data_IF_207854678383
#
_entry.id   IF_207854678383
#
_cell.length_a   1.000
_cell.length_b   1.000
_cell.length_c   1.000
_cell.angle_alpha   90.00
_cell.angle_beta   90.00
_cell.angle_gamma   90.00
#
_symmetry.space_group_name_H-M   'P 1'
#
loop_
_entity.id
_entity.type
_entity.pdbx_description
1 polymer ?
#
# COMPACT_ATOMS: atom_id res chain seq x y z
N UNK A 1 -3.45 22.38 29.99
CA UNK A 1 -2.76 21.01 28.77
C UNK A 1 -3.74 20.05 28.40
N UNK A 2 -4.60 20.18 27.89
CA UNK A 2 -6.05 19.06 27.74
C UNK A 2 -4.96 17.74 27.00
N UNK A 3 -5.35 17.27 27.99
CA UNK A 3 -4.36 15.33 28.24
C UNK A 3 -5.32 15.10 26.76
N UNK A 4 -3.69 14.72 26.03
CA UNK A 4 -4.78 14.09 24.42
C UNK A 4 -5.64 13.19 24.84
N UNK A 5 -6.44 12.64 24.68
CA UNK A 5 -7.59 11.28 24.74
C UNK A 5 -6.54 10.21 23.85
N UNK A 6 -6.09 9.17 24.82
CA UNK A 6 -5.65 8.35 24.18
C UNK A 6 -6.41 7.72 22.86
N UNK A 7 -5.93 7.27 21.45
CA UNK A 7 -6.58 6.58 20.59
C UNK A 7 -6.53 4.85 20.64
N UNK A 8 -7.44 4.75 21.07
CA UNK A 8 -8.09 3.36 21.19
C UNK A 8 -8.19 2.50 20.14
N UNK A 9 -7.80 2.78 18.88
CA UNK A 9 -6.98 1.73 17.69
C UNK A 9 -5.64 1.66 17.69
N UNK A 10 -5.08 2.41 18.77
CA UNK A 10 -3.92 1.72 19.34
C UNK A 10 -3.46 0.87 20.00
N UNK A 11 -4.43 -0.08 20.54
CA UNK A 11 -4.72 -0.70 21.70
C UNK A 11 -4.53 -1.89 21.09
N UNK A 12 -3.46 -3.29 21.47
CA UNK A 12 -4.56 -4.47 20.99
C UNK A 12 -5.32 -4.64 21.98
N UNK A 13 -6.00 -5.89 21.79
CA UNK A 13 -7.04 -6.52 21.98
C UNK A 13 -7.16 -6.94 23.59
N UNK A 14 -5.51 -7.48 24.16
CA UNK A 14 -5.12 -7.52 25.11
C UNK A 14 -4.59 -6.28 26.36
N UNK A 15 -4.33 -5.58 25.39
CA UNK A 15 -4.52 -3.74 25.99
C UNK A 15 -6.06 -3.67 26.84
N UNK A 16 -6.73 -3.49 25.50
CA UNK A 16 -8.05 -3.09 25.54
C UNK A 16 -8.44 -3.94 26.38
N UNK A 17 -8.44 -5.27 26.92
CA UNK A 17 -9.30 -5.96 27.88
C UNK A 17 -8.91 -5.27 29.58
N UNK A 18 -7.25 -5.01 29.35
CA UNK A 18 -6.98 -4.77 30.59
C UNK A 18 -7.31 -3.23 30.95
N UNK A 19 -7.45 -2.01 30.24
CA UNK A 19 -8.02 -0.57 30.63
C UNK A 19 -9.17 -1.12 30.46
N UNK A 20 -10.12 -1.53 30.52
CA UNK A 20 -11.82 -2.02 30.52
C UNK A 20 -11.58 -2.29 32.00
N UNK A 21 -10.67 -3.55 32.58
CA UNK A 21 -10.86 -4.16 33.71
C UNK A 21 -10.35 -3.17 34.45
N UNK A 22 -9.55 -1.92 34.28
CA UNK A 22 -8.90 -0.97 35.32
C UNK A 22 -9.97 -0.44 35.42
N UNK A 23 -10.98 0.16 34.37
CA UNK A 23 -12.13 1.04 34.61
C UNK A 23 -13.44 0.44 34.75
N UNK A 24 -13.37 -0.77 35.92
CA UNK A 24 -14.22 -1.96 36.31
C UNK A 24 -15.58 -2.32 35.64
N UNK A 25 -15.10 -2.39 34.43
CA UNK A 25 -15.77 -2.54 33.34
C UNK A 25 -15.57 -4.97 32.79
N UNK A 26 -16.38 -4.85 32.30
CA UNK A 26 -16.47 -6.98 32.26
C UNK A 26 -15.89 -6.96 31.18
N UNK A 27 -14.94 -8.07 31.42
CA UNK A 27 -13.63 -8.06 30.00
C UNK A 27 -13.83 -8.72 28.55
N UNK A 28 -15.50 -9.31 28.91
CA UNK A 28 -15.79 -9.77 27.41
C UNK A 28 -16.18 -8.04 26.62
N UNK A 29 -16.55 -7.32 27.63
CA UNK A 29 -16.97 -6.09 26.32
C UNK A 29 -15.53 -5.43 25.71
N UNK A 30 -14.35 -5.98 25.92
CA UNK A 30 -13.24 -6.24 24.73
C UNK A 30 -13.59 -6.78 23.62
N UNK A 31 -14.15 -8.23 23.40
CA UNK A 31 -14.81 -8.20 22.11
C UNK A 31 -15.33 -7.40 21.66
N UNK A 32 -16.80 -6.69 22.16
CA UNK A 32 -17.78 -6.12 21.55
C UNK A 32 -17.07 -5.02 20.83
N UNK A 33 -15.96 -4.09 21.78
CA UNK A 33 -15.85 -3.16 21.01
C UNK A 33 -14.49 -2.86 19.64
N UNK A 34 -14.10 -4.26 20.04
CA UNK A 34 -13.12 -4.78 19.03
C UNK A 34 -13.85 -5.24 18.02
N UNK A 35 -14.97 -5.57 17.63
CA UNK A 35 -15.93 -6.08 16.63
C UNK A 35 -16.23 -4.96 15.94
N UNK A 36 -16.61 -3.51 16.82
CA UNK A 36 -17.15 -2.29 15.65
C UNK A 36 -15.88 -1.88 15.53
N UNK A 37 -14.72 -1.66 16.33
CA UNK A 37 -13.63 -1.14 15.73
C UNK A 37 -13.28 -1.55 14.22
N UNK A 38 -12.96 -3.13 13.96
CA UNK A 38 -12.11 -3.73 13.17
C UNK A 38 -13.39 -4.56 11.99
N UNK A 39 -13.92 -5.12 13.16
CA UNK A 39 -15.32 -5.04 11.34
C UNK A 39 -16.31 -4.57 11.16
N UNK A 40 -16.87 -3.20 11.89
CA UNK A 40 -17.66 -2.51 11.59
C UNK A 40 -16.95 -1.47 11.43
N UNK A 41 -15.85 -1.52 11.51
CA UNK A 41 -15.22 0.26 11.30
C UNK A 41 -15.88 1.61 11.49
N UNK A 42 -16.70 1.56 12.69
CA UNK A 42 -16.79 2.58 13.50
C UNK A 42 -16.78 3.98 13.18
N UNK A 43 -17.45 4.76 13.14
CA UNK A 43 -16.94 6.52 13.59
C UNK A 43 -16.83 6.74 14.86
N UNK A 44 -17.61 6.07 15.55
CA UNK A 44 -18.21 6.70 16.75
C UNK A 44 -18.04 6.11 18.02
N UNK A 45 -17.99 6.46 18.69
CA UNK A 45 -18.77 5.21 20.58
C UNK A 45 -19.93 5.14 20.54
N UNK A 46 -20.68 6.13 19.95
CA UNK A 46 -22.52 6.20 19.63
C UNK A 46 -22.93 5.27 19.04
N UNK A 47 -22.50 4.86 17.93
CA UNK A 47 -22.51 3.88 16.97
C UNK A 47 -22.44 2.48 17.58
N UNK A 48 -21.58 2.31 18.79
CA UNK A 48 -21.66 0.65 19.69
C UNK A 48 -22.76 0.62 20.48
N UNK A 49 -23.90 0.14 19.28
CA UNK A 49 -25.34 -0.19 20.26
C UNK A 49 -26.04 -1.44 20.83
N UNK A 50 -24.54 -2.40 20.96
CA UNK A 50 -24.77 -3.11 22.12
C UNK A 50 -24.05 -2.74 23.42
N UNK A 51 -23.38 -1.65 23.39
CA UNK A 51 -22.65 -1.18 24.58
C UNK A 51 -23.97 -0.34 25.17
N UNK A 52 -23.74 -0.21 26.92
CA UNK A 52 -24.84 0.65 27.54
C UNK A 52 -24.34 2.09 27.50
N UNK A 53 -25.28 3.17 28.00
CA UNK A 53 -24.86 3.90 27.91
C UNK A 53 -23.92 4.85 28.52
N UNK A 54 -23.68 4.71 29.81
CA UNK A 54 -22.57 4.71 30.68
C UNK A 54 -21.27 4.41 30.48
N UNK A 55 -21.42 2.91 29.21
CA UNK A 55 -20.08 2.69 29.05
C UNK A 55 -19.66 3.77 27.82
N UNK A 56 -20.23 3.64 26.61
CA UNK A 56 -20.21 5.13 25.91
C UNK A 56 -19.44 5.95 25.75
N UNK A 57 -19.96 6.46 26.93
CA UNK A 57 -19.71 8.29 27.88
C UNK A 57 -18.29 7.62 28.15
N UNK A 58 -18.52 6.68 29.05
CA UNK A 58 -16.48 6.49 29.92
C UNK A 58 -15.78 6.00 28.70
N UNK A 59 -15.74 5.73 27.61
CA UNK A 59 -14.78 5.49 26.18
C UNK A 59 -14.59 6.96 25.82
N UNK A 60 -15.62 7.08 25.67
CA UNK A 60 -15.33 8.82 24.99
C UNK A 60 -14.79 9.94 26.38
N UNK A 61 -14.86 9.67 27.20
CA UNK A 61 -13.77 10.57 28.25
C UNK A 61 -12.33 9.81 27.91
N UNK A 62 -11.86 8.81 28.24
CA UNK A 62 -11.18 8.37 27.80
C UNK A 62 -10.33 8.16 26.90
N UNK A 63 -11.13 7.80 25.78
CA UNK A 63 -10.37 7.35 24.29
C UNK A 63 -10.92 8.52 22.77
N UNK A 64 -10.09 8.10 22.18
CA UNK A 64 -10.75 8.97 21.05
C UNK A 64 -10.48 7.85 19.83
N UNK A 65 -11.17 7.97 18.97
CA UNK A 65 -11.23 7.22 17.77
C UNK A 65 -10.66 7.74 16.61
N UNK A 66 -9.23 8.00 16.02
CA UNK A 66 -9.07 9.12 15.29
C UNK A 66 -8.74 8.02 14.08
N UNK A 67 -9.40 8.68 12.90
CA UNK A 67 -9.92 8.00 11.35
C UNK A 67 -9.37 9.00 10.22
N UNK A 68 -8.91 8.50 9.06
CA UNK A 68 -9.04 9.50 8.01
C UNK A 68 -10.65 9.40 7.71
N UNK A 69 -10.70 10.84 7.01
CA UNK A 69 -11.87 11.43 6.44
C UNK A 69 -11.58 11.59 5.25
N UNK A 70 -12.24 11.65 4.27
CA UNK A 70 -12.74 12.18 2.86
C UNK A 70 -12.90 13.20 2.50
N UNK A 71 -11.89 13.96 1.76
CA UNK A 71 -11.66 15.33 2.01
C UNK A 71 -11.69 15.70 0.14
N UNK A 72 -11.54 14.91 -0.65
CA UNK A 72 -11.79 15.06 -2.34
C UNK A 72 -11.81 13.37 -2.60
N UNK A 73 -12.63 13.67 -3.88
CA UNK A 73 -12.98 12.58 -4.66
C UNK A 73 -12.82 12.85 -6.09
N UNK A 74 -12.10 12.39 -6.96
CA UNK A 74 -12.32 12.23 -8.60
C UNK A 74 -12.66 10.70 -8.88
N UNK A 75 -13.42 10.71 -10.27
CA UNK A 75 -13.52 9.26 -10.95
C UNK A 75 -13.16 9.31 -12.50
N UNK A 76 -12.24 8.52 -12.97
CA UNK A 76 -11.81 8.38 -14.06
C UNK A 76 -13.00 7.90 -14.96
N UNK A 77 -12.75 7.88 -16.87
CA UNK A 77 -13.58 7.80 -17.54
C UNK A 77 -13.28 6.00 -17.24
N UNK A 78 -12.45 5.57 -16.92
CA UNK A 78 -12.20 3.75 -16.40
C UNK A 78 -12.90 3.53 -15.82
N UNK A 79 -13.27 4.34 -14.69
CA UNK A 79 -14.23 4.04 -13.58
C UNK A 79 -13.33 3.57 -12.47
N UNK A 80 -11.66 4.15 -12.28
CA UNK A 80 -11.39 4.17 -11.77
C UNK A 80 -11.72 5.23 -10.53
N UNK A 81 -10.68 4.87 -9.06
CA UNK A 81 -11.87 6.38 -8.26
C UNK A 81 -10.38 6.76 -7.49
N UNK A 82 -9.95 7.77 -7.34
CA UNK A 82 -9.04 8.45 -6.41
C UNK A 82 -9.71 9.24 -5.38
N UNK A 83 -9.63 8.68 -4.10
CA UNK A 83 -9.57 9.41 -2.89
C UNK A 83 -8.71 10.31 -2.36
N UNK A 84 -8.94 11.66 -2.03
CA UNK A 84 -7.55 12.38 -0.97
C UNK A 84 -8.28 12.06 0.11
N UNK A 85 -7.54 11.25 1.50
CA UNK A 85 -7.87 11.86 2.67
C UNK A 85 -7.21 12.86 3.77
N UNK A 86 -7.92 13.06 5.04
CA UNK A 86 -7.01 13.91 5.74
C UNK A 86 -7.03 13.40 7.17
N UNK A 87 -5.74 12.88 7.62
CA UNK A 87 -5.74 12.81 8.53
C UNK A 87 -5.96 13.07 9.80
N UNK A 88 -6.19 12.43 11.13
CA UNK A 88 -6.47 13.24 11.73
C UNK A 88 -5.34 14.68 12.66
N UNK A 89 -4.51 14.61 12.36
CA UNK A 89 -3.61 15.78 12.19
C UNK A 89 -3.01 16.61 11.17
N UNK A 90 -4.11 16.51 9.80
CA UNK A 90 -4.28 17.69 8.85
C UNK A 90 -3.10 17.38 7.74
N UNK A 91 -3.38 15.98 7.85
CA UNK A 91 -2.02 15.76 6.33
C UNK A 91 -2.51 14.90 5.57
N UNK A 92 -2.64 15.26 4.08
CA UNK A 92 -3.34 14.38 3.27
C UNK A 92 -2.71 13.01 3.07
N UNK A 93 -3.37 11.78 2.24
CA UNK A 93 -2.83 11.15 1.84
C UNK A 93 -3.74 10.11 0.44
N UNK A 94 -3.70 9.70 -0.28
CA UNK A 94 -4.22 9.19 -1.13
C UNK A 94 -4.59 7.66 -1.36
N UNK A 95 -5.72 7.23 -1.53
CA UNK A 95 -5.91 5.92 -2.32
C UNK A 95 -7.17 6.18 -3.45
N UNK A 96 -6.98 4.33 -3.89
CA UNK A 96 -7.15 4.61 -5.24
C UNK A 96 -8.00 3.07 -5.30
N UNK A 97 -9.05 3.59 -5.92
CA UNK A 97 -9.85 2.10 -6.07
C UNK A 97 -9.78 1.33 -7.34
N UNK A 98 -9.40 0.64 -8.18
CA UNK A 98 -9.60 0.36 -9.58
C UNK A 98 -10.27 -0.90 -9.72
N UNK A 99 -11.89 -0.96 -9.88
CA UNK A 99 -12.35 -1.54 -10.86
C UNK A 99 -12.02 -2.45 -12.11
N UNK A 100 -11.97 -3.78 -12.28
CA UNK A 100 -12.11 -4.50 -13.78
C UNK A 100 -13.26 -5.18 -13.60
N UNK A 101 -13.24 -5.95 -15.39
CA UNK A 101 -14.31 -6.65 -15.41
C UNK A 101 -14.18 -7.65 -14.61
N UNK A 102 -13.43 -8.18 -14.05
CA UNK A 102 -12.83 -9.69 -12.72
C UNK A 102 -12.72 -9.33 -11.29
N UNK A 103 -12.36 -8.47 -10.85
CA UNK A 103 -11.30 -7.64 -9.79
C UNK A 103 -11.80 -6.66 -9.64
N UNK A 104 -11.98 -6.20 -8.24
CA UNK A 104 -11.88 -4.78 -7.84
C UNK A 104 -10.60 -4.98 -6.53
N UNK A 105 -9.64 -4.12 -7.34
CA UNK A 105 -8.67 -3.51 -6.11
C UNK A 105 -8.85 -2.17 -5.92
N UNK A 106 -8.08 -1.90 -4.36
CA UNK A 106 -8.14 -0.74 -3.55
C UNK A 106 -6.47 -1.17 -3.27
N UNK A 107 -5.44 0.24 -4.06
CA UNK A 107 -4.62 0.39 -3.49
C UNK A 107 -4.14 1.81 -2.67
N UNK A 108 -3.66 1.50 -1.73
CA UNK A 108 -3.60 1.70 -0.11
C UNK A 108 -2.31 2.84 0.01
N UNK A 109 -2.04 3.69 0.63
CA UNK A 109 -1.15 4.30 1.56
C UNK A 109 -0.84 3.66 2.45
N UNK A 110 0.81 3.84 2.72
CA UNK A 110 1.46 3.51 4.37
C UNK A 110 1.90 4.23 4.57
N UNK A 111 2.06 5.51 4.26
CA UNK A 111 2.88 6.89 5.11
C UNK A 111 2.78 8.38 4.52
N UNK A 112 2.31 9.08 5.09
CA UNK A 112 2.20 10.70 4.62
C UNK A 112 3.78 11.04 3.80
N UNK A 113 3.36 11.04 2.51
CA UNK A 113 4.86 11.24 1.24
C UNK A 113 5.67 9.81 1.17
N UNK A 114 7.04 10.15 1.15
CA UNK A 114 7.67 8.86 0.94
C UNK A 114 9.15 9.09 1.08
N UNK A 115 9.85 8.29 2.24
CA UNK A 115 11.49 8.88 2.31
C UNK A 115 11.73 8.54 1.20
N UNK A 116 11.95 7.61 0.26
CA UNK A 116 12.84 6.94 -0.43
C UNK A 116 12.41 7.86 -1.81
N UNK A 117 13.34 8.80 -2.41
CA UNK A 117 13.12 9.40 -4.17
C UNK A 117 13.36 8.54 -5.24
N UNK A 118 13.09 8.17 -5.39
CA UNK A 118 12.85 7.08 -6.79
C UNK A 118 11.79 7.92 -7.80
N UNK A 119 13.09 8.58 -8.79
CA UNK A 119 12.97 9.84 -10.05
C UNK A 119 12.27 9.75 -10.60
N UNK A 120 10.98 8.69 -10.75
CA UNK A 120 10.08 8.21 -11.49
C UNK A 120 8.92 8.20 -11.05
N UNK A 121 8.81 8.87 -9.02
CA UNK A 121 7.60 8.86 -8.49
C UNK A 121 7.31 10.14 -7.76
N UNK A 122 6.00 10.96 -8.30
CA UNK A 122 5.39 11.72 -8.28
C UNK A 122 5.59 12.03 -6.11
N UNK A 123 5.18 10.57 -5.33
CA UNK A 123 5.31 10.65 -3.64
C UNK A 123 6.92 10.59 -3.65
N UNK A 124 8.07 10.26 -4.46
CA UNK A 124 9.14 10.23 -4.14
C UNK A 124 9.92 11.64 -3.92
N UNK A 125 9.04 12.82 -4.57
CA UNK A 125 9.50 14.23 -4.21
C UNK A 125 8.63 14.36 -3.41
N UNK A 126 7.54 14.01 -2.21
CA UNK A 126 7.18 14.63 -0.84
C UNK A 126 7.91 14.04 -0.40
N UNK A 127 8.42 14.85 0.69
CA UNK A 127 8.80 14.98 2.29
C UNK A 127 8.32 13.87 2.91
N UNK A 128 8.82 13.10 3.85
CA UNK A 128 7.84 12.21 4.41
C UNK A 128 7.94 12.51 5.95
N UNK A 129 6.42 12.92 5.90
CA UNK A 129 5.91 13.35 6.89
C UNK A 129 5.71 12.91 8.26
N UNK A 130 4.96 11.24 8.10
CA UNK A 130 5.03 10.16 9.23
C UNK A 130 5.10 8.81 8.51
N UNK A 131 5.09 8.18 9.72
CA UNK A 131 4.10 6.91 9.04
C UNK A 131 2.57 7.23 9.64
N UNK A 132 2.03 6.12 8.94
CA UNK A 132 0.33 6.02 9.19
C UNK A 132 -0.29 4.53 10.22
N UNK A 133 -0.91 5.16 10.87
CA UNK A 133 -1.05 3.87 11.66
C UNK A 133 -2.06 2.73 11.16
N UNK A 134 -1.69 1.78 11.36
CA UNK A 134 -2.88 0.47 10.87
C UNK A 134 -3.95 1.20 11.31
N UNK A 135 -5.05 1.66 11.79
CA UNK A 135 -6.15 2.09 11.91
C UNK A 135 -6.46 2.74 10.44
N UNK A 136 -5.43 3.94 10.30
CA UNK A 136 -5.05 4.93 8.96
C UNK A 136 -5.70 4.06 7.72
N UNK A 137 -4.53 2.83 7.59
CA UNK A 137 -4.70 1.89 6.72
C UNK A 137 -5.91 0.99 5.96
N UNK A 138 -6.46 0.74 7.60
CA UNK A 138 -7.78 -0.08 7.22
C UNK A 138 -8.94 0.84 7.26
N UNK A 139 -8.91 1.99 7.49
CA UNK A 139 -9.66 3.49 7.13
C UNK A 139 -9.91 3.36 5.17
N UNK A 140 -8.55 3.02 4.63
CA UNK A 140 -8.66 3.54 3.49
C UNK A 140 -9.48 2.13 2.73
N UNK A 141 -9.00 1.10 3.06
CA UNK A 141 -9.03 0.14 2.29
C UNK A 141 -11.37 -0.30 2.89
N UNK A 142 -11.30 0.20 4.31
CA UNK A 142 -13.02 0.23 4.36
C UNK A 142 -13.73 1.06 3.96
N UNK A 143 -13.23 2.19 3.43
CA UNK A 143 -13.72 2.92 2.60
C UNK A 143 -13.89 2.97 1.26
N UNK A 144 -13.15 2.17 0.50
CA UNK A 144 -12.74 1.59 -0.87
C UNK A 144 -13.62 0.53 -0.97
N UNK A 145 -13.77 -0.61 -0.03
CA UNK A 145 -14.53 -1.23 -0.51
C UNK A 145 -15.98 -0.74 -0.14
N UNK A 146 -16.06 0.12 0.24
CA UNK A 146 -17.78 0.34 0.49
C UNK A 146 -18.11 1.04 -0.99
N UNK A 147 -17.52 2.01 -1.27
CA UNK A 147 -17.23 1.97 -2.71
C UNK A 147 -17.27 1.15 -3.96
N UNK A 148 -17.16 0.32 -3.53
CA UNK A 148 -16.62 -0.88 -4.77
C UNK A 148 -18.12 -1.89 -4.67
N UNK A 149 -18.67 -1.67 -3.43
CA UNK A 149 -20.07 -2.19 -3.05
C UNK A 149 -21.09 -1.34 -3.72
N UNK A 150 -21.40 -0.13 -3.75
CA UNK A 150 -22.23 0.65 -3.16
C UNK A 150 -22.05 1.73 -4.85
N UNK A 151 -21.46 1.71 -5.38
CA UNK A 151 -21.06 2.15 -6.78
C UNK A 151 -20.90 1.09 -7.81
N UNK A 152 -20.19 0.08 -7.28
CA UNK A 152 -20.44 -0.34 -8.83
C UNK A 152 -20.62 -2.13 -8.39
N UNK A 153 -21.66 -1.98 -7.09
CA UNK A 153 -21.95 -3.30 -7.15
C UNK A 153 -21.15 -4.75 -6.93
N UNK A 154 -19.70 -4.74 -7.08
CA UNK A 154 -19.01 -5.32 -6.87
C UNK A 154 -17.86 -5.36 -5.25
N UNK A 155 -17.62 -7.05 -5.04
CA UNK A 155 -16.84 -7.04 -3.81
C UNK A 155 -15.25 -6.72 -4.35
N UNK A 156 -14.68 -5.82 -3.22
CA UNK A 156 -13.25 -5.52 -3.16
C UNK A 156 -12.56 -6.56 -2.76
N UNK A 157 -12.22 -7.46 -3.87
CA UNK A 157 -11.23 -8.60 -4.15
C UNK A 157 -9.92 -8.81 -4.12
N UNK A 158 -9.02 -7.23 -4.27
CA UNK A 158 -7.60 -7.09 -3.88
C UNK A 158 -7.02 -5.93 -3.52
N UNK A 159 -5.81 -6.23 -2.34
CA UNK A 159 -5.20 -4.69 -1.95
C UNK A 159 -3.68 -5.00 -2.26
N UNK A 160 -3.80 -3.66 -2.54
CA UNK A 160 -2.21 -3.35 -2.80
C UNK A 160 -1.41 -1.97 -1.96
N UNK A 161 -0.65 -2.05 -1.15
CA UNK A 161 0.27 -1.56 -0.59
C UNK A 161 1.20 -0.71 -1.96
N UNK A 162 0.74 -0.20 -2.55
CA UNK A 162 1.23 0.85 -3.91
C UNK A 162 0.86 1.88 -3.73
N UNK A 163 0.52 2.70 -2.95
CA UNK A 163 0.09 4.19 -2.47
C UNK A 163 1.13 5.09 -2.16
N UNK A 164 1.24 5.99 -1.35
CA UNK A 164 1.86 6.82 -0.93
C UNK A 164 2.86 6.09 0.14
N UNK A 165 4.26 6.13 0.30
CA UNK A 165 5.14 5.37 0.90
C UNK A 165 5.79 4.07 1.14
N UNK A 166 6.94 3.65 1.49
CA UNK A 166 7.70 2.38 1.48
C UNK A 166 6.90 1.51 2.85
N UNK A 167 6.18 0.64 2.48
CA UNK A 167 5.35 -0.45 3.42
C UNK A 167 6.52 -0.55 4.40
N UNK A 168 7.31 -1.43 3.95
CA UNK A 168 8.87 -1.52 4.94
C UNK A 168 9.22 -0.79 6.17
N UNK A 169 9.28 0.77 5.92
CA UNK A 169 9.65 1.59 6.91
C UNK A 169 8.76 2.43 7.79
N UNK A 170 7.52 1.60 7.25
CA UNK A 170 6.49 1.59 7.71
C UNK A 170 6.01 -0.38 8.86
N UNK A 171 7.29 -0.77 8.59
CA UNK A 171 6.54 -2.11 9.07
C UNK A 171 5.69 -2.71 10.47
N UNK A 172 6.05 -2.12 11.55
CA UNK A 172 4.85 -2.36 12.77
C UNK A 172 4.16 -2.23 12.45
N UNK A 173 2.94 -1.26 12.25
CA UNK A 173 1.67 -0.53 11.17
C UNK A 173 1.25 -1.31 9.95
N UNK A 174 2.16 -1.62 9.22
CA UNK A 174 1.74 -2.58 7.45
C UNK A 174 1.35 -3.76 8.54
N UNK A 175 2.01 -4.08 8.76
CA UNK A 175 2.01 -5.74 9.49
C UNK A 175 0.87 -5.83 9.91
N UNK A 176 0.46 -4.99 11.25
CA UNK A 176 -0.76 -5.13 12.30
C UNK A 176 -1.81 -5.08 11.12
N UNK A 177 -2.27 -3.47 10.35
CA UNK A 177 -2.75 -3.34 8.69
C UNK A 177 -3.37 -4.87 8.27
N UNK A 178 -2.37 -5.28 7.98
CA UNK A 178 -2.82 -6.97 7.00
C UNK A 178 -3.36 -7.81 8.18
N UNK A 179 -2.86 -8.07 9.53
CA UNK A 179 -3.53 -8.91 10.48
C UNK A 179 -5.13 -8.07 10.34
N UNK A 180 -5.39 -7.40 10.53
CA UNK A 180 -6.80 -6.53 10.75
C UNK A 180 -7.42 -6.60 9.69
N UNK A 181 -6.60 -6.41 8.57
CA UNK A 181 -7.70 -6.57 7.06
C UNK A 181 -7.96 -8.04 7.18
N UNK A 182 -6.91 -9.14 7.40
CA UNK A 182 -7.43 -10.79 7.31
C UNK A 182 -7.80 -11.23 8.31
N UNK A 183 -8.00 -10.67 9.71
CA UNK A 183 -8.59 -10.98 10.83
C UNK A 183 -10.01 -11.51 10.66
N UNK A 184 -11.00 -12.83 10.72
CA UNK A 184 -12.31 -12.86 10.61
C UNK A 184 -12.91 -11.76 11.95
N UNK A 185 -12.05 -11.11 13.05
CA UNK A 185 -12.55 -10.28 14.06
C UNK A 185 -12.19 -9.40 13.45
N UNK A 186 -11.50 -8.86 11.91
CA UNK A 186 -11.45 -7.56 11.19
C UNK A 186 -12.14 -7.83 10.03
N UNK A 187 -11.46 -7.18 9.06
CA UNK A 187 -12.14 -6.99 7.45
C UNK A 187 -12.72 -8.58 6.84
N UNK A 188 -12.21 -9.34 7.39
CA UNK A 188 -11.91 -10.71 6.40
C UNK A 188 -11.56 -11.79 5.68
N UNK A 189 -10.87 -10.22 4.58
CA UNK A 189 -10.02 -10.68 3.41
C UNK A 189 -9.31 -11.85 3.51
N UNK A 190 -9.17 -12.72 3.05
CA UNK A 190 -7.73 -13.45 2.64
C UNK A 190 -6.49 -13.21 2.66
N UNK A 191 -5.87 -13.28 3.00
CA UNK A 191 -4.20 -12.61 3.17
C UNK A 191 -3.71 -12.56 1.63
N UNK A 192 -3.95 -13.77 1.08
CA UNK A 192 -3.20 -14.23 -0.26
C UNK A 192 -4.23 -13.24 -1.36
N UNK A 193 -5.24 -12.10 -0.91
CA UNK A 193 -5.77 -10.73 -1.87
C UNK A 193 -5.01 -9.81 -1.73
N UNK A 194 -4.19 -9.62 -0.53
CA UNK A 194 -3.05 -8.84 -0.09
C UNK A 194 -1.31 -8.78 -0.83
N UNK A 195 -1.30 -7.55 -1.61
CA UNK A 195 0.05 -7.57 -1.97
C UNK A 195 1.09 -6.17 -1.57
N UNK A 196 1.68 -6.72 -0.81
CA UNK A 196 3.19 -5.32 -0.16
C UNK A 196 4.51 -5.64 -1.62
N UNK A 197 3.98 -3.84 -1.86
CA UNK A 197 5.21 -3.80 -2.07
C UNK A 197 6.10 -3.46 -2.06
N UNK A 198 7.42 -3.57 -2.22
CA UNK A 198 9.11 -2.61 -1.80
C UNK A 198 9.77 -2.08 -2.57
N UNK A 199 10.62 -1.10 -2.04
CA UNK A 199 11.47 -0.57 -3.34
C UNK A 199 12.97 -1.45 -2.80
N UNK A 200 13.09 -2.58 -2.30
CA UNK A 200 14.02 -3.63 -2.18
C UNK A 200 15.03 -2.86 -0.89
N UNK A 201 14.34 -3.29 0.41
CA UNK A 201 15.07 -3.36 1.92
C UNK A 201 15.28 -4.56 2.45
N UNK A 202 16.60 -5.30 1.76
CA UNK A 202 17.00 -6.21 2.20
C UNK A 202 16.59 -7.21 3.50
N UNK A 203 17.35 -6.55 4.05
CA UNK A 203 17.01 -6.72 5.86
C UNK A 203 15.62 -6.97 6.14
N UNK A 204 14.76 -5.84 5.82
CA UNK A 204 12.86 -5.50 6.03
C UNK A 204 12.29 -6.74 5.49
N UNK A 205 13.26 -7.50 4.40
CA UNK A 205 12.09 -8.66 3.32
C UNK A 205 12.52 -10.02 4.07
N UNK A 206 14.15 -9.87 4.28
CA UNK A 206 14.14 -11.14 6.00
C UNK A 206 13.76 -10.72 6.51
N UNK A 207 13.12 -9.87 7.44
CA UNK A 207 12.37 -9.55 8.75
C UNK A 207 10.96 -10.55 8.47
N UNK A 208 10.81 -9.93 7.07
CA UNK A 208 9.00 -10.51 6.63
C UNK A 208 8.91 -12.51 6.51
N UNK A 209 10.27 -12.78 6.21
CA UNK A 209 10.38 -13.65 5.86
C UNK A 209 10.29 -14.33 7.83
N UNK A 210 11.13 -14.04 8.42
CA UNK A 210 11.22 -14.37 9.82
C UNK A 210 9.85 -14.24 10.83
N UNK A 211 9.20 -13.35 9.81
CA UNK A 211 7.68 -13.36 10.70
C UNK A 211 6.50 -13.86 9.87
N UNK A 212 7.17 -15.27 9.08
CA UNK A 212 5.80 -16.14 8.35
C UNK A 212 5.05 -15.37 7.74
N UNK A 213 5.10 -14.25 6.91
CA UNK A 213 3.74 -13.24 6.66
C UNK A 213 2.85 -14.13 5.57
N UNK A 214 1.89 -13.96 5.50
CA UNK A 214 0.81 -14.41 4.76
C UNK A 214 0.21 -13.71 3.38
N UNK A 215 0.74 -12.85 3.38
CA UNK A 215 0.96 -11.87 1.81
C UNK A 215 1.46 -12.15 1.41
N UNK A 216 1.15 -11.29 -0.36
CA UNK A 216 2.13 -11.80 -1.69
C UNK A 216 3.43 -10.80 -1.57
N UNK A 217 4.11 -10.93 -1.80
CA UNK A 217 5.68 -9.80 -1.63
C UNK A 217 5.70 -9.26 -3.35
N UNK A 218 5.39 -8.35 -3.65
CA UNK A 218 6.03 -7.43 -4.69
C UNK A 218 7.23 -6.71 -4.30
N UNK A 219 8.57 -6.36 -5.68
CA UNK A 219 9.28 -5.72 -5.42
C UNK A 219 9.38 -5.03 -6.39
N UNK A 220 9.64 -3.73 -6.27
CA UNK A 220 9.92 -2.36 -6.88
C UNK A 220 10.87 -2.55 -7.69
N UNK A 221 11.39 -3.57 -9.04
CA UNK A 221 12.61 -3.53 -9.15
C UNK A 221 13.05 -2.78 -10.28
N UNK A 222 12.66 -2.22 -11.26
CA UNK A 222 12.65 -1.24 -12.30
C UNK A 222 13.87 -1.40 -12.77
N UNK A 223 14.91 -1.67 -12.64
CA UNK A 223 16.06 -2.16 -13.68
C UNK A 223 17.02 -3.58 -12.72
N UNK A 224 17.05 -4.21 -13.41
CA UNK A 224 17.93 -5.40 -13.58
C UNK A 224 19.67 -5.34 -13.34
N UNK A 225 19.93 -4.44 -13.62
CA UNK A 225 21.47 -3.83 -14.01
C UNK A 225 21.49 -3.01 -12.52
N UNK A 226 22.67 -2.82 -12.10
CA UNK A 226 22.95 -1.81 -10.65
C UNK A 226 23.12 -0.48 -11.00
N UNK A 227 23.85 -0.10 -12.09
CA UNK A 227 24.27 1.08 -12.54
C UNK A 227 22.98 1.71 -13.45
N UNK A 228 21.95 1.09 -13.72
CA UNK A 228 20.63 1.80 -14.59
C UNK A 228 20.09 1.91 -12.90
N UNK A 229 19.84 0.68 -11.95
CA UNK A 229 19.06 0.93 -11.28
C UNK A 229 19.38 2.38 -10.14
N UNK A 230 20.65 2.23 -9.49
CA UNK A 230 21.43 3.55 -8.94
C UNK A 230 20.92 5.08 -9.53
N UNK A 231 20.62 4.90 -11.01
CA UNK A 231 19.98 6.70 -11.45
C UNK A 231 18.89 6.25 -11.09
N UNK A 232 17.50 5.28 -11.16
CA UNK A 232 16.79 5.91 -10.75
C UNK A 232 16.02 5.61 -9.12
N UNK A 233 16.68 4.70 -8.73
CA UNK A 233 16.37 4.51 -6.74
C UNK A 233 17.98 4.31 -6.04
N UNK A 234 17.85 5.27 -5.53
CA UNK A 234 18.89 5.56 -4.66
C UNK A 234 19.20 4.60 -3.67
N UNK A 235 18.16 4.25 -3.16
CA UNK A 235 17.94 2.83 -2.34
C UNK A 235 18.94 1.40 -2.42
N UNK A 236 18.97 1.41 -4.21
CA UNK A 236 20.12 0.42 -4.59
C UNK A 236 21.22 0.93 -4.11
N UNK A 237 21.95 1.75 -3.79
CA UNK A 237 23.60 2.06 -3.83
C UNK A 237 23.70 1.24 -2.42
N UNK A 238 23.01 1.31 -1.17
CA UNK A 238 22.57 0.06 -0.10
C UNK A 238 21.88 -1.02 -0.25
N UNK A 239 21.40 -1.24 -1.22
CA UNK A 239 20.44 -2.71 -1.20
C UNK A 239 20.41 -2.97 -2.55
N UNK A 240 21.76 -3.71 -3.17
CA UNK A 240 22.08 -4.09 -4.85
C UNK A 240 21.26 -4.97 -5.22
N UNK A 241 21.31 -5.46 -6.16
CA UNK A 241 20.87 -6.64 -6.86
C UNK A 241 20.98 -7.91 -6.25
N UNK A 242 22.83 -7.87 -5.86
CA UNK A 242 23.03 -9.47 -5.05
C UNK A 242 22.09 -9.62 -3.56
N UNK A 243 22.38 -8.34 -2.76
CA UNK A 243 22.00 -8.14 -1.86
C UNK A 243 20.18 -8.41 -1.44
N UNK A 244 19.39 -7.81 -2.81
CA UNK A 244 18.03 -8.17 -2.93
C UNK A 244 17.91 -9.98 -3.23
N UNK A 245 18.54 -10.29 -4.15
CA UNK A 245 18.66 -11.70 -4.65
C UNK A 245 18.46 -12.51 -3.31
N UNK A 246 19.33 -12.39 -2.63
CA UNK A 246 19.74 -13.43 -1.11
C UNK A 246 18.44 -13.16 -0.48
N UNK A 247 18.15 -12.22 -0.04
CA UNK A 247 17.02 -11.52 0.83
C UNK A 247 15.34 -12.32 0.25
N UNK A 248 15.17 -12.31 -1.43
CA UNK A 248 14.31 -12.93 -1.56
C UNK A 248 14.15 -14.72 -1.90
N UNK A 249 15.52 -15.26 -2.59
CA UNK A 249 15.60 -16.30 -1.41
C UNK A 249 15.62 -16.90 -0.45
N UNK A 250 16.00 -16.25 0.87
CA UNK A 250 15.59 -16.54 2.14
C UNK A 250 13.98 -16.60 2.44
N UNK A 251 13.63 -15.52 2.02
CA UNK A 251 12.25 -15.12 2.36
C UNK A 251 11.01 -16.18 1.06
N UNK A 252 11.54 -16.56 0.24
CA UNK A 252 10.90 -17.70 -0.42
C UNK A 252 11.07 -19.09 0.35
N UNK A 253 12.28 -19.02 0.83
CA UNK A 253 12.42 -20.76 1.33
C UNK A 253 11.22 -20.67 2.80
N UNK A 254 11.45 -19.67 3.38
CA UNK A 254 10.80 -19.58 4.44
C UNK A 254 8.86 -19.36 4.08
N UNK A 255 8.56 -18.44 3.37
CA UNK A 255 7.23 -18.74 3.38
C UNK A 255 6.44 -19.72 2.27
N UNK A 256 7.28 -20.23 1.37
CA UNK A 256 6.93 -20.96 -0.02
C UNK A 256 5.93 -19.84 -1.01
N UNK A 257 6.00 -18.48 -0.55
CA UNK A 257 5.48 -17.43 -1.63
C UNK A 257 6.46 -16.86 -2.94
N UNK A 258 5.61 -16.89 -3.89
CA UNK A 258 6.29 -16.63 -4.95
C UNK A 258 6.59 -15.23 -5.15
N UNK A 259 7.49 -14.74 -5.76
CA UNK A 259 7.81 -13.17 -5.16
C UNK A 259 7.24 -12.43 -6.91
N UNK A 260 6.42 -11.23 -6.90
CA UNK A 260 6.48 -10.32 -7.78
C UNK A 260 7.33 -9.62 -8.63
N UNK A 261 7.81 -9.53 -9.78
CA UNK A 261 8.81 -8.00 -10.09
C UNK A 261 8.35 -7.75 -10.78
N UNK A 262 7.74 -6.68 -9.95
CA UNK A 262 7.29 -4.84 -11.06
C UNK A 262 8.17 -4.34 -11.38
N UNK A 263 8.12 -4.21 -12.66
CA UNK A 263 8.88 -3.47 -13.76
C UNK A 263 8.64 -2.54 -14.62
N UNK A 264 8.88 -1.10 -14.33
CA UNK A 264 8.06 -0.05 -14.97
C UNK A 264 9.07 0.17 -16.43
N UNK A 265 8.69 0.15 -17.51
CA UNK A 265 9.06 0.43 -18.74
C UNK A 265 9.41 1.55 -19.13
N UNK A 266 10.81 2.09 -19.17
CA UNK A 266 11.21 3.70 -19.28
C UNK A 266 11.46 3.74 -20.99
N UNK A 267 11.02 4.51 -22.04
CA UNK A 267 11.83 4.95 -23.52
C UNK A 267 13.19 5.05 -23.09
N UNK A 268 14.20 3.69 -24.00
CA UNK A 268 15.26 4.30 -24.40
C UNK A 268 15.99 4.21 -23.03
N UNK A 269 15.61 4.13 -22.17
CA UNK A 269 16.47 3.54 -20.69
C UNK A 269 16.76 2.31 -20.46
N UNK A 270 15.33 1.32 -20.08
CA UNK A 270 15.39 0.50 -19.66
C UNK A 270 14.29 -0.84 -20.43
N UNK A 271 14.29 -0.67 -22.20
CA UNK A 271 12.87 -0.78 -22.64
C UNK A 271 13.79 -2.01 -23.93
N UNK A 272 15.39 -2.15 -23.63
CA UNK A 272 15.98 -3.29 -24.73
C UNK A 272 15.93 -4.32 -24.66
N UNK A 273 15.96 -5.27 -25.31
CA UNK A 273 16.43 -6.56 -24.93
C UNK A 273 17.59 -7.07 -24.36
N UNK A 274 18.74 -6.08 -24.13
CA UNK A 274 19.82 -6.65 -23.17
C UNK A 274 19.05 -6.63 -21.71
N UNK A 275 18.21 -5.13 -21.47
CA UNK A 275 17.40 -5.11 -20.45
C UNK A 275 16.39 -6.17 -19.91
N UNK A 276 15.89 -6.43 -21.20
CA UNK A 276 14.86 -8.11 -20.73
C UNK A 276 15.92 -9.22 -20.54
N UNK A 277 16.74 -9.58 -21.04
CA UNK A 277 18.35 -10.51 -20.64
C UNK A 277 18.59 -10.24 -19.50
N UNK A 278 19.12 -9.17 -18.41
CA UNK A 278 19.70 -9.09 -17.61
C UNK A 278 18.14 -9.51 -16.78
N UNK A 279 17.01 -8.68 -16.74
CA UNK A 279 16.17 -9.20 -16.01
C UNK A 279 15.73 -11.03 -16.11
N UNK A 280 15.67 -11.75 -16.71
CA UNK A 280 15.46 -13.19 -17.26
C UNK A 280 16.46 -13.66 -16.24
N UNK A 281 17.92 -13.06 -16.15
CA UNK A 281 19.24 -13.79 -16.09
C UNK A 281 18.32 -13.61 -13.75
N UNK A 282 18.32 -12.15 -13.59
CA UNK A 282 17.94 -11.97 -12.18
C UNK A 282 16.61 -12.61 -11.29
N UNK A 283 16.00 -13.24 -12.76
CA UNK A 283 14.65 -13.74 -12.45
C UNK A 283 14.85 -15.24 -12.17
N UNK A 284 15.58 -15.74 -12.07
CA UNK A 284 16.33 -17.18 -11.77
C UNK A 284 16.21 -16.95 -10.29
N UNK A 285 16.97 -16.63 -10.01
CA UNK A 285 17.49 -16.59 -8.13
C UNK A 285 16.35 -16.84 -7.41
N UNK A 286 14.57 -16.46 -7.72
CA UNK A 286 13.51 -17.56 -6.84
C UNK A 286 12.09 -17.85 -7.95
N UNK A 287 11.32 -18.68 -7.47
CA UNK A 287 10.21 -18.17 -8.08
C UNK A 287 9.67 -17.26 -8.52
N UNK A 288 9.19 -16.51 -9.61
CA UNK A 288 8.63 -15.23 -9.65
C UNK A 288 7.62 -15.20 -10.81
N UNK A 289 7.13 -14.01 -11.00
CA UNK A 289 6.02 -13.64 -12.00
C UNK A 289 6.79 -11.99 -12.20
N UNK A 290 6.50 -11.68 -13.40
CA UNK A 290 7.14 -10.45 -13.67
C UNK A 290 5.76 -9.38 -14.31
N UNK A 291 5.95 -8.38 -13.83
CA UNK A 291 4.96 -6.76 -14.51
C UNK A 291 5.40 -6.70 -14.77
N UNK A 292 5.54 -6.16 -16.21
CA UNK A 292 5.58 -5.00 -16.64
C UNK A 292 4.69 -3.47 -16.47
N UNK A 293 4.88 -2.43 -16.10
CA UNK A 293 4.14 -1.15 -15.92
C UNK A 293 4.48 -0.46 -16.84
N UNK A 294 3.02 0.56 -17.42
CA UNK A 294 3.50 1.18 -18.58
C UNK A 294 3.48 2.85 -17.52
N UNK A 295 5.09 2.71 -17.66
CA UNK A 295 4.90 4.77 -17.28
C UNK A 295 3.77 5.52 -17.40
N UNK A 296 3.66 6.05 -16.48
CA UNK A 296 2.41 7.50 -16.30
C UNK A 296 4.15 8.74 -15.97
N UNK A 297 3.63 9.31 -17.29
CA UNK A 297 5.08 10.80 -17.06
C UNK A 297 4.03 11.48 -15.87
N UNK A 298 5.17 11.52 -14.86
CA UNK A 298 5.19 12.96 -13.88
C UNK A 298 5.48 14.50 -14.44
N UNK A 299 5.30 15.36 -13.43
CA UNK A 299 5.54 16.82 -14.15
C UNK A 299 6.81 17.17 -14.77
N UNK A 300 8.21 16.71 -14.87
CA UNK A 300 9.69 16.58 -15.35
C UNK A 300 9.54 16.13 -16.25
N UNK A 301 8.83 15.60 -17.11
CA UNK A 301 9.65 14.81 -18.24
C UNK A 301 10.48 14.18 -18.46
N UNK A 302 11.44 13.52 -17.37
CA UNK A 302 12.77 13.28 -17.52
C UNK A 302 12.76 11.58 -17.85
N UNK A 303 11.54 10.67 -18.00
CA UNK A 303 10.93 9.90 -18.07
C UNK A 303 9.80 9.63 -19.33
N UNK A 304 10.26 8.52 -20.15
CA UNK A 304 8.91 8.73 -21.12
C UNK A 304 8.07 7.27 -21.18
N UNK A 305 7.13 6.64 -21.53
CA UNK A 305 6.47 5.55 -21.66
C UNK A 305 7.10 5.19 -22.72
N UNK A 306 7.87 3.92 -22.68
CA UNK A 306 8.42 2.85 -24.01
C UNK A 306 7.51 3.10 -25.16
N UNK A 307 8.05 3.11 -26.43
CA UNK A 307 7.01 2.39 -27.26
C UNK A 307 6.52 1.22 -27.05
N UNK A 308 5.16 1.32 -27.85
CA UNK A 308 4.16 0.12 -27.80
C UNK A 308 4.74 -1.29 -28.44
N UNK A 309 5.28 -1.43 -29.11
CA UNK A 309 6.15 -2.20 -30.01
C UNK A 309 7.45 -2.68 -29.07
N UNK A 310 8.32 -2.33 -28.43
CA UNK A 310 9.05 -2.46 -27.64
C UNK A 310 9.05 -3.33 -26.85
N UNK A 311 7.94 -2.61 -25.66
CA UNK A 311 7.27 -3.37 -24.69
C UNK A 311 7.02 -4.93 -25.09
N UNK A 312 6.35 -4.93 -26.22
CA UNK A 312 5.37 -6.35 -26.63
C UNK A 312 6.52 -7.06 -26.85
N UNK A 313 8.04 -6.48 -27.78
CA UNK A 313 9.13 -7.50 -28.18
C UNK A 313 9.67 -7.78 -26.36
N UNK A 314 9.69 -6.98 -25.73
CA UNK A 314 10.24 -7.77 -24.00
C UNK A 314 9.99 -8.61 -23.66
N UNK A 315 8.49 -8.23 -23.02
CA UNK A 315 7.04 -9.03 -22.95
C UNK A 315 7.55 -10.37 -23.16
N UNK A 316 7.85 -10.34 -24.62
CA UNK A 316 7.45 -11.72 -25.66
C UNK A 316 9.11 -12.57 -25.67
N UNK A 317 10.19 -11.68 -25.66
CA UNK A 317 11.36 -12.26 -25.21
C UNK A 317 11.53 -13.20 -23.89
N UNK A 318 10.90 -12.50 -22.72
CA UNK A 318 10.50 -13.04 -21.13
C UNK A 318 10.06 -14.42 -21.02
N UNK A 319 8.61 -14.04 -21.98
CA UNK A 319 7.71 -15.31 -21.78
C UNK A 319 8.65 -16.28 -22.99
N UNK A 320 9.38 -16.15 -23.74
CA UNK A 320 10.16 -17.26 -24.45
C UNK A 320 11.26 -17.87 -23.69
N UNK A 321 11.60 -16.97 -22.63
CA UNK A 321 12.52 -17.96 -21.30
C UNK A 321 11.50 -18.50 -20.18
N UNK A 322 10.33 -18.64 -20.59
CA UNK A 322 9.36 -19.06 -19.39
C UNK A 322 9.20 -18.86 -18.04
N UNK A 323 9.35 -17.08 -18.58
CA UNK A 323 8.87 -16.20 -17.13
C UNK A 323 7.70 -16.13 -17.63
N UNK A 324 6.68 -15.97 -16.57
CA UNK A 324 5.57 -15.30 -16.21
C UNK A 324 5.46 -14.14 -16.34
N UNK A 325 4.77 -13.69 -17.46
CA UNK A 325 4.79 -11.55 -17.66
C UNK A 325 3.20 -11.50 -18.02
N UNK A 326 2.97 -10.49 -17.03
CA UNK A 326 1.62 -9.79 -16.99
C UNK A 326 2.34 -8.46 -17.97
N UNK A 327 1.80 -7.40 -18.65
CA UNK A 327 1.74 -6.11 -19.45
C UNK A 327 0.44 -5.64 -18.75
N UNK A 328 0.39 -5.03 -17.45
CA UNK A 328 -0.41 -3.80 -16.83
C UNK A 328 0.06 -2.44 -17.71
N UNK A 329 -1.25 -2.30 -18.27
CA UNK A 329 -1.88 -0.80 -19.09
C UNK A 329 -2.67 -0.36 -17.95
N UNK A 330 -2.08 1.58 -18.44
CA UNK A 330 -2.02 1.85 -17.13
C UNK A 330 -4.15 2.28 -17.04
N UNK A 331 -4.05 2.63 -15.70
CA UNK A 331 -6.04 3.34 -15.25
C UNK A 331 -6.09 4.57 -14.66
N UNK A 332 -6.89 4.96 -14.96
CA UNK A 332 -6.90 6.40 -13.76
C UNK A 332 -6.10 7.22 -14.30
N UNK A 333 -5.58 7.63 -15.47
CA UNK A 333 -4.48 8.53 -16.22
C UNK A 333 -5.03 10.10 -15.95
N UNK A 334 -6.31 9.82 -16.61
CA UNK A 334 -6.69 11.05 -16.95
C UNK A 334 -6.97 11.93 -15.30
N UNK A 335 -7.08 11.50 -14.41
CA UNK A 335 -7.02 11.84 -13.16
C UNK A 335 -5.95 11.55 -11.94
N UNK A 336 -4.63 11.28 -12.48
CA UNK A 336 -3.64 11.30 -11.94
C UNK A 336 -3.54 10.34 -10.76
N UNK A 337 -4.23 9.03 -11.53
CA UNK A 337 -4.16 7.83 -10.42
C UNK A 337 -3.88 6.55 -10.32
N UNK A 338 -2.82 6.73 -11.38
CA UNK A 338 -1.78 5.46 -12.07
C UNK A 338 -0.72 5.44 -11.36
N UNK A 339 -0.30 4.23 -11.18
CA UNK A 339 1.09 4.04 -10.42
C UNK A 339 2.21 5.08 -10.70
N UNK A 340 2.50 5.45 -9.45
CA UNK A 340 3.30 6.58 -9.36
C UNK A 340 2.84 8.22 -9.48
N UNK A 341 1.75 8.28 -9.44
CA UNK A 341 1.05 9.91 -9.99
C UNK A 341 0.14 10.32 -8.29
N UNK A 342 0.40 9.55 -7.72
CA UNK A 342 0.26 9.82 -5.82
C UNK A 342 0.93 11.15 -6.02
N UNK A 343 0.54 12.93 -5.74
CA UNK A 343 1.14 13.61 -5.52
C UNK A 343 0.67 14.49 -5.04
N UNK A 344 -0.68 14.37 -3.82
CA UNK A 344 -1.63 15.45 -3.40
C UNK A 344 -2.05 16.62 -4.72
N UNK A 345 -2.45 16.06 -5.97
CA UNK A 345 -3.00 16.61 -7.00
C UNK A 345 -4.45 16.71 -7.00
N UNK A 346 -4.59 17.66 -5.70
CA UNK A 346 -6.48 17.16 -5.04
C UNK A 346 -6.76 18.79 -4.66
N UNK A 347 -7.94 18.80 -4.30
CA UNK A 347 -8.67 20.03 -3.62
C UNK A 347 -8.52 20.16 -1.94
N UNK A 348 -7.60 18.67 -1.59
CA UNK A 348 -7.61 18.85 0.03
C UNK A 348 -6.33 19.27 0.63
N UNK A 349 -5.64 19.77 -0.93
CA UNK A 349 -4.05 20.25 -0.49
C UNK A 349 -3.96 21.29 -1.76
N UNK A 350 -3.56 22.27 -1.22
CA UNK A 350 -3.05 23.66 -2.40
C UNK A 350 -1.46 23.27 -2.55
N UNK A 351 -1.55 23.60 -3.81
CA UNK A 351 0.01 23.56 -4.35
C UNK A 351 1.21 24.20 -3.35
N UNK A 352 0.86 25.24 -2.93
CA UNK A 352 2.27 25.53 -2.31
C UNK A 352 1.99 25.13 -0.98
N UNK A 353 1.04 23.98 -0.54
CA UNK A 353 1.11 23.42 0.98
C UNK A 353 1.84 21.77 1.12
N UNK A 354 1.85 21.80 -0.40
CA UNK A 354 2.89 20.38 -0.50
C UNK A 354 4.62 20.67 -0.22
N UNK A 355 4.76 19.77 1.19
CA UNK A 355 6.62 20.04 1.09
C UNK A 355 6.78 19.03 0.04
N UNK A 356 7.97 19.46 -0.62
CA UNK A 356 8.74 18.66 -1.43
C UNK A 356 9.62 18.50 -0.75
N UNK A 357 10.66 17.31 -1.65
CA UNK A 357 12.03 17.23 -1.14
C UNK A 357 13.19 18.50 -1.39
#
# INVERSE_FOLDING_TARGET
MTDKKKNIRTLSKAELKSALTEMGEKPFRAKQIYEWLWQKNAASFEEMSNLGKALRERLFEQFSIERIELQDQQISSDKTIKCAFTTYDNRVVEGVLIPTRSRTTACISSQVGCSLACKFCATGRLKLMRNLTAGEMVDQVAYLRNQAETRYDTPLTNIVYMGMGEPLLNYKEMLRSTELISSPEGLGMSPKRITVSTAGIAKMIRKLGDDEVKFNLALSLHAADDKKRDQIMEINESNNLEALSEALQYFHEKTGTRVTFEYIIFKDFNDGIEDARDLAEFAKCVPCKINIIEYNPIDDGDFQQADAKKVDDFAAFLESKNLIVNVRRSRGKDIDAACGQLANKNKAIRKDDRVLK
#
